data_IF_839636273839
#
_entry.id   IF_839636273839
#
_cell.length_a   1.000
_cell.length_b   1.000
_cell.length_c   1.000
_cell.angle_alpha   90.00
_cell.angle_beta   90.00
_cell.angle_gamma   90.00
#
_symmetry.space_group_name_H-M   'P 1'
#
loop_
_entity.id
_entity.type
_entity.pdbx_description
1 polymer ?
#
# COMPACT_ATOMS: atom_id res chain seq x y z
N UNK A 1 27.93 5.06 8.67
CA UNK A 1 26.83 5.34 8.86
C UNK A 1 25.99 4.54 8.52
N UNK A 2 24.80 4.34 9.30
CA UNK A 2 24.13 2.22 8.97
C UNK A 2 23.05 3.43 8.64
N UNK A 3 22.88 3.06 7.49
CA UNK A 3 21.23 3.68 6.40
C UNK A 3 20.27 2.61 7.16
N UNK A 4 18.74 2.86 7.45
CA UNK A 4 17.68 1.95 8.00
C UNK A 4 17.32 2.01 6.61
N UNK A 5 16.92 0.43 6.52
CA UNK A 5 16.23 -0.07 5.26
C UNK A 5 14.96 0.71 4.71
N UNK A 6 13.77 0.80 6.02
CA UNK A 6 13.01 1.66 5.92
C UNK A 6 13.00 3.19 6.08
N UNK A 7 14.05 3.76 6.14
CA UNK A 7 14.47 5.01 6.61
C UNK A 7 14.30 5.83 5.25
N UNK A 8 14.38 6.02 3.98
CA UNK A 8 13.78 6.10 2.96
C UNK A 8 12.14 6.84 3.11
N UNK A 9 11.34 5.37 3.24
CA UNK A 9 9.79 5.55 3.86
C UNK A 9 9.69 6.54 5.08
N UNK A 10 10.53 6.24 5.74
CA UNK A 10 9.45 7.30 6.93
C UNK A 10 10.49 8.54 6.54
N UNK A 11 11.07 9.11 5.97
CA UNK A 11 12.14 10.10 5.43
C UNK A 11 10.60 10.76 4.56
N UNK A 12 10.05 10.05 3.50
CA UNK A 12 9.18 10.72 2.41
C UNK A 12 7.86 11.10 3.11
N UNK A 13 7.78 10.17 4.54
CA UNK A 13 6.71 10.65 5.02
C UNK A 13 7.06 11.70 5.87
N UNK A 14 7.76 11.63 6.69
CA UNK A 14 8.29 12.95 7.78
C UNK A 14 8.70 14.07 7.29
N UNK A 15 9.20 14.06 5.51
CA UNK A 15 9.23 15.30 4.93
C UNK A 15 7.63 15.88 4.57
N UNK A 16 6.94 15.38 3.52
CA UNK A 16 5.85 15.57 3.45
C UNK A 16 4.83 16.34 4.76
N UNK A 17 5.21 15.79 6.24
CA UNK A 17 4.77 16.41 7.79
C UNK A 17 5.18 18.13 7.87
N UNK A 18 6.51 18.09 7.59
CA UNK A 18 7.47 18.79 7.95
C UNK A 18 7.26 19.85 7.25
N UNK A 19 6.98 19.56 6.03
CA UNK A 19 7.00 20.77 4.82
C UNK A 19 5.50 21.45 4.67
N UNK A 20 4.46 20.44 5.33
CA UNK A 20 3.49 21.81 5.67
C UNK A 20 1.90 20.84 6.58
N UNK A 21 2.62 19.95 7.33
CA UNK A 21 1.74 18.98 8.11
C UNK A 21 0.86 18.64 7.41
N UNK A 22 0.23 17.47 8.11
CA UNK A 22 -0.90 16.81 7.37
C UNK A 22 -2.17 16.45 8.58
N UNK A 23 -3.27 15.85 7.81
CA UNK A 23 -4.71 15.30 8.76
C UNK A 23 -4.57 14.04 8.59
N UNK A 24 -3.79 13.27 9.71
CA UNK A 24 -4.06 12.17 10.11
C UNK A 24 -5.32 11.08 10.50
N UNK A 25 -5.44 10.38 10.24
CA UNK A 25 -6.91 9.48 11.24
C UNK A 25 -6.28 8.06 11.52
N UNK A 26 -6.95 7.43 12.73
CA UNK A 26 -6.88 6.10 13.05
C UNK A 26 -7.72 5.07 12.72
N UNK A 27 -7.10 4.03 13.04
CA UNK A 27 -8.00 2.81 12.23
C UNK A 27 -8.70 2.49 12.73
N UNK A 28 -9.38 2.83 14.19
CA UNK A 28 -10.94 3.35 14.47
C UNK A 28 -11.79 4.25 14.37
N UNK A 29 -11.01 5.37 14.05
CA UNK A 29 -11.64 6.36 13.11
C UNK A 29 -12.65 5.91 11.61
N UNK A 30 -11.79 5.25 10.91
CA UNK A 30 -11.71 4.71 9.51
C UNK A 30 -12.49 3.80 9.21
N UNK A 31 -12.71 3.00 10.50
CA UNK A 31 -13.85 1.75 11.35
C UNK A 31 -15.23 2.44 11.17
N UNK A 32 -14.98 3.14 12.12
CA UNK A 32 -16.56 3.58 12.85
C UNK A 32 -17.20 4.88 11.73
N UNK A 33 -16.22 5.67 11.09
CA UNK A 33 -17.07 6.53 9.92
C UNK A 33 -16.45 6.89 8.35
N UNK A 34 -15.53 5.90 7.94
CA UNK A 34 -15.41 6.28 6.86
C UNK A 34 -16.18 5.81 5.77
N UNK A 35 -16.91 6.30 4.87
CA UNK A 35 -18.00 6.07 4.08
C UNK A 35 -17.26 5.98 2.85
N UNK A 36 -16.00 7.10 2.00
CA UNK A 36 -15.10 6.69 1.60
C UNK A 36 -13.93 6.47 1.55
N UNK A 37 -13.44 5.30 1.00
CA UNK A 37 -11.60 5.59 1.20
C UNK A 37 -11.19 4.91 -0.18
N UNK A 38 -10.06 5.66 -0.58
CA UNK A 38 -8.87 6.14 -1.42
C UNK A 38 -8.10 5.30 -1.39
N UNK A 39 -7.21 4.12 -1.85
CA UNK A 39 -6.51 3.29 -2.01
C UNK A 39 -5.35 3.97 -3.00
N UNK A 40 -4.75 4.98 -2.93
CA UNK A 40 -3.87 5.60 -3.96
C UNK A 40 -2.05 4.32 -3.85
N UNK A 41 -2.02 4.24 -5.18
CA UNK A 41 -0.55 3.62 -5.33
C UNK A 41 -0.40 2.58 -4.48
N UNK A 42 -0.79 1.90 -3.54
CA UNK A 42 -0.85 0.69 -2.55
C UNK A 42 -1.58 -0.40 -3.13
N UNK A 43 -1.01 -1.96 -2.55
CA UNK A 43 -1.35 -3.09 -3.12
C UNK A 43 -2.22 -3.46 -2.00
N UNK A 44 -3.21 -3.55 -1.89
CA UNK A 44 -4.53 -3.92 -0.95
C UNK A 44 -4.14 -5.60 -0.08
N UNK A 45 -3.72 -6.18 -1.35
CA UNK A 45 -3.50 -7.55 -1.30
C UNK A 45 -2.47 -8.02 0.60
N UNK A 46 -1.55 -6.83 0.29
CA UNK A 46 -0.61 -7.27 1.40
C UNK A 46 -0.84 -6.65 2.75
N UNK A 47 -2.34 -5.89 2.90
CA UNK A 47 -3.10 -5.51 4.08
C UNK A 47 -4.11 -6.07 4.51
N UNK A 48 -4.23 -7.31 4.75
CA UNK A 48 -5.54 -7.99 5.11
C UNK A 48 -6.23 -7.52 6.26
N UNK A 49 -5.75 -7.37 7.36
CA UNK A 49 -5.81 -7.30 8.83
C UNK A 49 -6.41 -5.76 8.49
N UNK A 50 -5.52 -4.87 7.81
CA UNK A 50 -6.56 -3.62 7.43
C UNK A 50 -8.09 -3.92 7.16
N UNK A 51 -7.98 -4.68 5.74
CA UNK A 51 -9.84 -5.08 5.62
C UNK A 51 -10.38 -5.50 6.65
N UNK A 52 -9.93 -6.43 7.20
CA UNK A 52 -10.99 -7.27 8.35
C UNK A 52 -10.61 -6.37 9.21
N UNK A 53 -10.31 -5.53 9.77
CA UNK A 53 -10.47 -4.39 11.05
C UNK A 53 -11.27 -3.65 10.79
N UNK A 54 -11.12 -2.52 9.59
CA UNK A 54 -11.33 -1.41 9.28
C UNK A 54 -12.71 -1.68 8.34
N UNK A 55 -12.79 -2.61 7.65
CA UNK A 55 -13.76 -2.80 6.24
C UNK A 55 -14.98 -3.79 6.69
N UNK A 56 -14.73 -4.65 7.74
CA UNK A 56 -15.38 -5.99 8.25
C UNK A 56 -16.57 -5.03 8.83
N UNK A 57 -17.81 -5.97 8.80
CA UNK A 57 -19.62 -5.22 8.68
C UNK A 57 -19.68 -4.22 10.05
N UNK A 58 -19.25 -4.87 11.21
CA UNK A 58 -19.83 -4.16 12.41
C UNK A 58 -18.82 -3.10 12.86
N UNK A 59 -19.52 -1.31 12.53
CA UNK A 59 -19.32 -0.19 13.00
C UNK A 59 -20.06 -0.28 14.71
N UNK A 60 -19.20 0.43 15.00
CA UNK A 60 -20.01 0.57 16.36
C UNK A 60 -21.40 1.09 16.95
N UNK A 61 -21.66 1.70 15.36
CA UNK A 61 -22.83 2.90 15.49
C UNK A 61 -23.89 2.52 14.76
N UNK A 62 -23.90 1.49 13.95
CA UNK A 62 -24.85 0.85 13.01
C UNK A 62 -24.08 0.54 11.67
N UNK A 63 -25.19 0.20 10.89
CA UNK A 63 -24.47 -0.14 9.42
C UNK A 63 -24.00 1.16 8.81
N UNK A 64 -22.81 0.70 7.92
CA UNK A 64 -21.80 1.75 6.96
C UNK A 64 -21.85 1.38 5.57
N UNK A 65 -23.07 1.79 4.72
CA UNK A 65 -22.27 1.49 3.48
C UNK A 65 -20.84 2.58 2.94
N UNK A 66 -19.88 1.66 2.91
CA UNK A 66 -18.54 1.63 2.13
C UNK A 66 -18.35 1.88 0.90
N UNK A 67 -17.72 2.94 0.05
CA UNK A 67 -16.95 2.89 -1.16
C UNK A 67 -15.43 2.69 -1.56
N UNK A 68 -14.85 1.80 -1.74
CA UNK A 68 -13.62 1.50 -2.20
C UNK A 68 -13.14 1.99 -3.50
N UNK A 69 -12.30 2.97 -3.42
CA UNK A 69 -12.01 3.54 -5.09
C UNK A 69 -10.36 3.07 -4.77
N UNK A 70 -9.71 2.50 -5.85
CA UNK A 70 -8.32 1.92 -6.01
C UNK A 70 -8.04 2.55 -7.03
N UNK A 71 -7.08 3.46 -6.76
CA UNK A 71 -5.57 3.83 -7.38
C UNK A 71 -4.58 3.73 -7.91
N UNK A 72 -4.41 2.43 -8.86
CA UNK A 72 -3.33 1.80 -9.23
C UNK A 72 -3.03 0.47 -10.09
N UNK A 73 -2.09 0.22 -10.81
CA UNK A 73 -1.95 -0.85 -11.96
C UNK A 73 -0.55 -1.51 -11.35
N UNK A 74 -0.85 -3.30 -11.14
CA UNK A 74 -2.12 -3.78 -10.99
C UNK A 74 -3.26 -3.32 -10.55
N UNK A 75 -4.14 -3.75 -10.55
CA UNK A 75 -5.73 -3.45 -9.46
C UNK A 75 -5.51 -4.34 -8.58
N UNK A 76 -5.81 -4.27 -7.44
CA UNK A 76 -5.36 -5.67 -6.38
C UNK A 76 -6.31 -6.26 -6.06
N UNK A 77 -6.57 -7.37 -6.13
CA UNK A 77 -7.93 -7.78 -5.62
C UNK A 77 -7.99 -7.55 -4.17
N UNK A 78 -9.39 -7.38 -3.67
CA UNK A 78 -9.94 -6.65 -2.37
C UNK A 78 -11.23 -7.68 -1.98
N UNK A 79 -11.34 -8.71 -0.86
CA UNK A 79 -11.73 -9.33 -0.05
C UNK A 79 -13.65 -8.40 -0.58
N UNK A 80 -14.73 -9.62 -1.25
CA UNK A 80 -15.97 -9.61 -1.30
C UNK A 80 -16.29 -9.15 0.10
N UNK A 81 -17.67 -8.01 1.18
CA UNK A 81 -17.46 -7.53 2.05
C UNK A 81 -18.88 -6.68 1.98
N UNK A 82 -19.99 -7.61 3.11
CA UNK A 82 -21.07 -6.94 2.69
C UNK A 82 -21.09 -5.13 2.95
N UNK A 83 -22.01 -5.06 3.11
CA UNK A 83 -22.11 -2.61 2.53
C UNK A 83 -20.69 -2.36 1.88
N UNK A 84 -20.01 -3.34 1.27
CA UNK A 84 -18.59 -2.58 0.51
C UNK A 84 -18.38 -2.79 -0.92
N UNK A 85 -18.72 -1.77 -1.77
CA UNK A 85 -18.73 -1.47 -3.14
C UNK A 85 -17.32 -0.56 -2.96
N UNK A 86 -16.63 -1.22 -4.31
CA UNK A 86 -15.34 -1.63 -5.09
C UNK A 86 -15.57 -1.60 -6.26
N UNK A 87 -14.39 -0.71 -6.37
CA UNK A 87 -13.91 0.52 -8.06
C UNK A 87 -12.86 0.74 -7.98
N UNK A 88 -12.37 0.50 -9.13
CA UNK A 88 -11.03 0.86 -9.49
C UNK A 88 -10.58 1.63 -10.69
N UNK A 89 -9.07 2.33 -10.73
CA UNK A 89 -9.15 3.48 -11.80
C UNK A 89 -7.69 2.49 -12.03
N UNK A 90 -7.26 2.00 -12.94
CA UNK A 90 -5.89 2.14 -13.17
C UNK A 90 -5.04 3.10 -13.68
N UNK A 91 -3.77 3.24 -13.03
CA UNK A 91 -2.87 4.45 -13.05
C UNK A 91 -1.96 3.68 -12.65
N UNK A 92 -0.65 4.14 -13.59
CA UNK A 92 0.70 4.12 -12.78
C UNK A 92 0.92 4.89 -11.96
N UNK A 93 1.77 4.15 -10.38
CA UNK A 93 1.89 4.89 -9.21
C UNK A 93 2.75 6.14 -9.25
N UNK A 94 3.15 6.25 -10.26
CA UNK A 94 4.34 7.28 -10.90
C UNK A 94 3.53 8.47 -11.02
N UNK A 95 2.46 7.78 -11.38
CA UNK A 95 1.55 9.41 -12.15
C UNK A 95 0.63 9.90 -11.27
N UNK A 96 0.04 9.23 -9.91
CA UNK A 96 -0.39 9.63 -9.27
C UNK A 96 -0.52 10.85 -8.56
N UNK A 97 0.58 11.66 -8.97
CA UNK A 97 0.78 13.32 -8.44
C UNK A 97 0.25 14.01 -9.70
N UNK A 98 0.67 13.93 -10.89
CA UNK A 98 -0.37 14.07 -12.05
C UNK A 98 -1.80 14.28 -11.91
N UNK A 99 -2.32 13.10 -11.51
CA UNK A 99 -3.73 13.01 -11.23
C UNK A 99 -4.38 13.86 -10.03
N UNK A 100 -3.54 13.98 -8.79
CA UNK A 100 -3.86 14.66 -7.54
C UNK A 100 -3.55 16.35 -7.81
N UNK A 101 -2.67 16.62 -8.46
CA UNK A 101 -2.56 18.25 -9.20
C UNK A 101 -3.82 18.64 -9.98
N UNK A 102 -4.18 17.56 -10.91
CA UNK A 102 -5.77 17.98 -11.48
C UNK A 102 -7.07 17.76 -10.72
N UNK A 103 -7.13 17.46 -10.10
CA UNK A 103 -8.28 17.00 -9.24
C UNK A 103 -7.83 18.40 -7.85
N UNK A 104 -6.96 18.68 -7.79
CA UNK A 104 -6.73 20.11 -7.11
C UNK A 104 -7.01 21.13 -7.37
N UNK A 105 -6.70 21.28 -9.19
CA UNK A 105 -7.28 22.62 -10.18
C UNK A 105 -8.06 22.59 -10.44
N UNK A 106 -9.30 21.65 -10.11
CA UNK A 106 -10.73 21.22 -10.58
C UNK A 106 -10.95 21.70 -9.29
N UNK A 107 -10.51 21.21 -7.93
CA UNK A 107 -11.44 22.03 -6.66
C UNK A 107 -11.18 23.60 -6.68
N UNK A 108 -10.19 24.24 -7.18
CA UNK A 108 -9.85 25.35 -7.23
C UNK A 108 -11.00 26.10 -8.51
N UNK A 109 -11.13 25.67 -8.93
CA UNK A 109 -11.89 26.41 -10.14
C UNK A 109 -11.47 26.44 -11.10
N UNK A 110 -10.56 26.06 -11.18
CA UNK A 110 -9.52 26.00 -12.67
C UNK A 110 -10.02 25.40 -13.65
N UNK A 111 -10.42 25.24 -15.02
CA UNK A 111 -10.81 24.33 -15.97
C UNK A 111 -9.66 23.56 -16.45
N UNK A 112 -9.44 22.30 -16.32
CA UNK A 112 -8.87 21.83 -17.58
C UNK A 112 -9.15 21.09 -18.64
N UNK A 113 -8.80 21.36 -19.49
CA UNK A 113 -8.98 21.02 -21.08
C UNK A 113 -8.20 20.34 -21.43
N UNK A 114 -7.56 19.17 -21.09
CA UNK A 114 -6.71 17.55 -21.65
C UNK A 114 -8.28 16.69 -21.44
N UNK A 115 -8.14 15.81 -22.85
CA UNK A 115 -9.28 14.96 -22.65
C UNK A 115 -8.73 13.71 -21.41
N UNK A 116 -7.41 13.12 -21.69
CA UNK A 116 -7.43 12.44 -20.30
C UNK A 116 -6.03 12.84 -19.86
N UNK A 117 -5.79 12.40 -18.28
CA UNK A 117 -4.31 12.98 -17.20
C UNK A 117 -3.48 11.70 -17.11
N UNK A 118 -2.93 10.85 -17.21
CA UNK A 118 -1.74 9.79 -16.88
C UNK A 118 -2.59 8.66 -17.28
N UNK A 119 -3.41 8.43 -18.30
CA UNK A 119 -4.25 7.77 -19.17
C UNK A 119 -6.11 7.43 -18.19
N UNK A 120 -6.35 8.38 -17.61
CA UNK A 120 -7.81 8.34 -16.82
C UNK A 120 -8.04 9.73 -17.85
N UNK A 121 -9.27 9.40 -18.03
CA UNK A 121 -10.32 9.95 -18.79
C UNK A 121 -10.90 11.30 -17.30
N UNK A 122 -11.10 12.71 -18.01
CA UNK A 122 -11.17 13.95 -17.40
C UNK A 122 -12.37 13.47 -16.46
N UNK A 123 -13.57 12.75 -17.40
CA UNK A 123 -14.25 12.41 -16.91
C UNK A 123 -14.96 11.61 -15.66
N UNK A 124 -13.31 10.42 -15.51
CA UNK A 124 -13.46 9.64 -14.44
C UNK A 124 -12.99 10.44 -13.11
N UNK A 125 -11.89 11.53 -13.86
CA UNK A 125 -11.25 12.23 -12.87
C UNK A 125 -12.62 13.06 -11.81
N UNK A 126 -12.98 13.99 -12.92
CA UNK A 126 -14.59 14.53 -12.03
C UNK A 126 -15.49 13.77 -11.22
N UNK A 127 -16.17 12.53 -11.85
CA UNK A 127 -16.82 11.55 -11.54
C UNK A 127 -16.01 11.31 -9.93
N UNK A 128 -15.07 10.71 -9.48
CA UNK A 128 -13.93 10.68 -8.64
C UNK A 128 -13.98 11.85 -7.70
N UNK A 129 -13.81 12.60 -8.57
CA UNK A 129 -13.79 14.12 -7.35
C UNK A 129 -15.24 14.74 -6.77
N UNK A 130 -16.12 14.49 -7.72
CA UNK A 130 -17.68 14.65 -7.22
C UNK A 130 -18.23 13.43 -5.82
N UNK A 131 -17.56 12.19 -5.91
CA UNK A 131 -17.63 11.36 -4.73
C UNK A 131 -16.71 11.63 -3.86
N UNK A 132 -15.70 12.39 -4.01
CA UNK A 132 -14.75 12.36 -2.90
C UNK A 132 -15.54 14.19 -2.02
N UNK A 133 -16.24 14.69 -2.78
CA UNK A 133 -16.25 15.35 -2.69
C UNK A 133 -17.94 15.79 -1.46
N UNK A 134 -18.62 14.44 -1.62
CA UNK A 134 -19.95 14.10 -1.40
C UNK A 134 -19.86 13.25 -0.37
N UNK A 135 -18.79 12.66 0.06
CA UNK A 135 -18.21 12.10 1.40
C UNK A 135 -18.63 12.74 2.49
N UNK A 136 -19.04 11.62 3.43
CA UNK A 136 -19.15 12.22 5.40
C UNK A 136 -18.08 12.71 5.72
N UNK A 137 -17.04 11.60 5.84
CA UNK A 137 -15.59 11.04 6.14
C UNK A 137 -14.89 10.62 5.31
N UNK A 138 -13.85 11.00 4.18
CA UNK A 138 -13.01 10.64 3.22
C UNK A 138 -11.64 9.79 3.96
N UNK A 139 -11.06 9.44 3.61
CA UNK A 139 -9.93 8.90 4.03
C UNK A 139 -8.88 8.14 2.56
N UNK A 140 -8.34 9.23 2.23
CA UNK A 140 -7.02 8.99 1.26
C UNK A 140 -6.06 7.75 1.62
N UNK A 141 -5.38 6.66 1.62
CA UNK A 141 -4.62 5.64 2.30
C UNK A 141 -3.76 5.54 1.21
N UNK A 142 -2.05 5.47 1.64
CA UNK A 142 -1.11 5.05 0.58
C UNK A 142 0.36 4.51 1.29
N UNK A 143 1.13 3.77 0.84
CA UNK A 143 2.01 3.26 1.59
C UNK A 143 3.54 4.09 0.74
N UNK A 144 4.16 4.51 1.76
CA UNK A 144 5.15 4.95 1.22
C UNK A 144 6.93 4.35 0.83
N UNK A 145 6.47 3.48 0.94
CA UNK A 145 7.58 2.29 0.64
C UNK A 145 6.81 1.27 -0.47
N UNK A 146 5.52 1.71 -0.85
CA UNK A 146 5.09 1.31 -2.42
C UNK A 146 5.22 2.07 -3.55
N UNK A 147 5.35 3.53 -3.10
CA UNK A 147 5.68 4.64 -4.03
C UNK A 147 7.16 4.55 -4.01
N UNK A 148 7.37 3.48 -4.58
CA UNK A 148 9.29 3.92 -5.04
C UNK A 148 9.89 3.67 -6.22
N UNK A 149 9.22 5.18 -6.63
CA UNK A 149 9.97 5.58 -7.85
C UNK A 149 10.67 7.23 -7.53
N UNK A 150 11.40 7.98 -8.56
CA UNK A 150 11.93 9.29 -8.37
C UNK A 150 10.86 10.54 -7.94
N UNK A 151 11.12 10.91 -6.53
CA UNK A 151 10.49 11.76 -7.07
C UNK A 151 9.00 11.63 -6.20
N UNK A 152 8.94 10.22 -5.74
CA UNK A 152 7.73 9.43 -4.65
C UNK A 152 7.23 10.99 -3.63
N UNK A 153 8.34 11.57 -2.91
CA UNK A 153 7.63 12.67 -1.65
C UNK A 153 7.05 14.10 -2.56
N UNK A 154 6.86 14.19 -3.95
CA UNK A 154 6.26 15.19 -4.06
C UNK A 154 4.64 15.05 -4.59
N UNK A 155 4.49 13.26 -4.68
CA UNK A 155 3.48 12.08 -4.70
C UNK A 155 2.34 12.39 -4.04
N UNK A 156 3.30 11.93 -2.52
CA UNK A 156 3.06 12.09 -1.26
C UNK A 156 2.25 13.69 -0.71
N UNK A 157 3.35 14.55 -1.38
CA UNK A 157 2.60 16.13 -0.96
C UNK A 157 1.38 16.30 -1.56
N UNK A 158 1.44 16.09 -3.02
CA UNK A 158 -0.16 16.10 -3.91
C UNK A 158 -1.09 15.73 -2.81
N UNK A 159 -1.03 14.54 -2.42
CA UNK A 159 -2.24 13.80 -1.85
C UNK A 159 -2.30 14.20 -0.61
N UNK A 160 -1.42 14.56 0.31
CA UNK A 160 -1.58 15.64 1.90
C UNK A 160 -2.35 16.92 1.32
N UNK A 161 -2.19 17.54 0.55
CA UNK A 161 -2.62 19.09 -0.41
C UNK A 161 -3.94 18.75 -0.77
N UNK A 162 -4.28 17.22 -1.55
CA UNK A 162 -5.38 16.97 -2.14
C UNK A 162 -6.42 16.85 -0.83
N UNK A 163 -5.63 16.30 0.01
CA UNK A 163 -6.68 16.06 1.93
C UNK A 163 -6.82 17.53 1.71
N UNK A 164 -5.90 18.40 1.89
CA UNK A 164 -6.13 20.07 2.49
C UNK A 164 -7.49 20.45 1.66
N UNK A 165 -7.36 20.79 0.57
CA UNK A 165 -8.11 21.60 -0.46
C UNK A 165 -9.42 20.63 -0.06
N UNK A 166 -9.59 19.66 -0.35
CA UNK A 166 -10.83 19.18 -0.10
C UNK A 166 -11.39 19.25 1.66
N UNK A 167 -10.68 19.10 2.47
CA UNK A 167 -11.12 20.06 3.58
C UNK A 167 -11.40 20.80 4.30
N UNK A 168 -11.48 21.95 2.77
CA UNK A 168 -12.58 22.96 2.89
C UNK A 168 -14.22 22.95 2.48
N UNK A 169 -13.99 22.29 1.89
CA UNK A 169 -15.87 21.81 2.18
C UNK A 169 -16.23 20.32 2.91
N UNK A 170 -15.62 18.89 3.35
CA UNK A 170 -15.68 17.96 3.12
C UNK A 170 -14.66 17.23 4.62
N UNK A 171 -14.69 16.23 5.44
CA UNK A 171 -14.14 16.02 5.99
C UNK A 171 -12.97 14.52 5.23
N UNK A 172 -11.88 15.24 5.21
CA UNK A 172 -10.89 14.36 4.94
C UNK A 172 -10.01 13.66 5.75
N UNK A 173 -9.16 12.90 5.85
CA UNK A 173 -7.87 12.42 5.94
C UNK A 173 -7.57 11.39 5.36
N UNK A 174 -5.56 11.76 5.44
CA UNK A 174 -4.56 10.65 5.14
C UNK A 174 -4.24 9.18 6.02
N UNK A 175 -4.35 8.25 5.68
CA UNK A 175 -3.44 7.51 6.40
C UNK A 175 -2.51 6.61 5.46
N UNK A 176 -1.07 7.10 5.46
CA UNK A 176 0.12 6.26 5.96
C UNK A 176 -0.12 4.82 6.40
N UNK A 177 -0.46 3.55 5.44
CA UNK A 177 0.35 2.56 5.92
C UNK A 177 1.92 2.26 6.10
N UNK A 178 1.99 1.61 6.70
CA UNK A 178 3.82 1.22 7.22
C UNK A 178 4.54 1.99 7.87
N UNK A 179 4.17 3.18 8.49
CA UNK A 179 4.27 3.96 9.59
C UNK A 179 5.26 3.35 10.42
N UNK A 180 4.28 2.58 11.49
CA UNK A 180 4.44 1.83 12.83
C UNK A 180 3.88 0.49 12.76
N UNK A 181 3.08 -0.06 11.26
CA UNK A 181 2.92 -1.44 11.47
C UNK A 181 3.81 -1.86 11.03
N UNK A 182 4.32 -2.96 11.57
CA UNK A 182 5.87 -4.33 11.14
C UNK A 182 5.40 -4.79 9.89
N UNK A 183 5.88 -4.48 8.68
CA UNK A 183 5.83 -5.37 7.92
C UNK A 183 6.80 -6.53 7.82
N UNK A 184 6.19 -7.36 7.26
CA UNK A 184 7.35 -9.20 7.54
C UNK A 184 8.42 -8.73 6.92
N UNK A 185 9.65 -8.38 7.89
CA UNK A 185 10.71 -8.44 6.96
C UNK A 185 10.74 -9.37 5.60
N UNK A 186 11.44 -8.50 4.35
CA UNK A 186 11.51 -9.26 3.25
C UNK A 186 12.97 -10.23 3.70
N UNK A 187 12.93 -11.67 3.81
CA UNK A 187 14.31 -12.50 3.74
C UNK A 187 15.11 -12.25 2.68
N UNK A 188 16.20 -12.12 3.23
CA UNK A 188 16.94 -12.11 1.87
C UNK A 188 17.28 -13.23 1.90
N UNK A 189 17.48 -14.08 0.73
CA UNK A 189 18.04 -15.28 0.50
C UNK A 189 19.13 -15.41 1.06
N UNK A 190 19.62 -16.56 2.41
CA UNK A 190 20.87 -16.63 2.98
C UNK A 190 22.44 -16.31 1.83
N UNK A 191 23.28 -15.79 1.70
CA UNK A 191 24.73 -15.63 1.33
C UNK A 191 25.00 -16.98 1.15
N UNK A 192 24.94 -17.84 -0.09
CA UNK A 192 25.49 -19.24 -0.36
C UNK A 192 26.92 -19.28 0.49
N UNK A 193 27.33 -20.23 1.11
CA UNK A 193 28.35 -20.78 1.88
C UNK A 193 29.40 -20.88 0.92
N UNK A 194 30.31 -20.27 0.13
CA UNK A 194 31.45 -20.87 -0.26
C UNK A 194 31.72 -22.53 -0.28
N UNK A 195 31.49 -23.37 -1.38
CA UNK A 195 32.54 -24.81 -0.86
C UNK A 195 33.45 -24.80 -0.64
N UNK A 196 34.05 -25.15 0.09
CA UNK A 196 35.66 -25.44 0.72
C UNK A 196 35.61 -26.54 0.02
N UNK A 197 37.11 -26.89 -0.52
CA UNK A 197 37.47 -27.95 -1.40
C UNK A 197 38.11 -29.16 -0.26
N UNK A 198 37.52 -30.12 -0.47
CA UNK A 198 37.97 -31.32 0.80
C UNK A 198 39.19 -31.93 0.32
N UNK A 199 40.07 -31.37 0.61
CA UNK A 199 41.68 -32.34 0.61
C UNK A 199 41.98 -33.52 0.98
N UNK A 200 42.21 -34.52 0.30
CA UNK A 200 42.25 -35.98 0.11
C UNK A 200 42.92 -36.39 1.37
N UNK A 201 42.62 -37.57 2.24
CA UNK A 201 43.16 -38.57 3.61
C UNK A 201 43.83 -39.19 2.95
N UNK A 202 45.16 -39.51 3.37
CA UNK A 202 45.62 -40.67 3.11
C UNK A 202 45.26 -41.87 4.06
N UNK A 203 45.82 -42.57 3.56
CA UNK A 203 45.38 -44.56 4.53
C UNK A 203 46.38 -44.62 5.44
N UNK A 204 46.31 -45.13 6.36
CA UNK A 204 45.86 -46.85 6.43
C UNK A 204 45.59 -47.06 8.22
N UNK A 205 45.71 -48.45 9.07
CA UNK A 205 44.56 -49.11 8.89
C UNK A 205 44.43 -49.55 9.87
N UNK A 206 43.02 -50.67 10.13
CA UNK A 206 43.48 -51.91 11.36
C UNK A 206 42.11 -53.11 11.06
N UNK A 207 41.72 -53.76 11.20
CA UNK A 207 40.82 -54.92 11.67
C UNK A 207 39.12 -54.47 11.64
N UNK A 208 38.32 -54.87 11.09
CA UNK A 208 37.71 -56.05 10.61
C UNK A 208 37.07 -57.60 12.03
N UNK A 209 35.84 -57.39 11.90
CA UNK A 209 34.70 -58.78 11.91
C UNK A 209 33.50 -58.39 11.45
N UNK A 210 33.17 -58.34 10.35
CA UNK A 210 31.97 -60.08 10.76
C UNK A 210 31.09 -59.86 11.39
N UNK A 211 29.45 -60.28 10.87
CA UNK A 211 28.57 -60.83 9.56
C UNK A 211 27.35 -59.89 9.92
N UNK A 212 26.47 -59.74 8.93
CA UNK A 212 25.87 -60.62 7.58
C UNK A 212 24.58 -59.68 6.74
N UNK A 213 24.92 -60.19 5.79
CA UNK A 213 23.28 -60.35 4.97
C UNK A 213 22.29 -60.75 5.33
N UNK A 214 21.32 -60.43 4.95
CA UNK A 214 20.63 -60.04 3.09
C UNK A 214 19.01 -59.44 3.39
N UNK A 215 19.01 -58.92 2.14
CA UNK A 215 17.59 -59.21 1.15
C UNK A 215 16.09 -59.05 1.60
N UNK A 216 15.31 -58.05 2.01
CA UNK A 216 15.00 -57.46 0.97
C UNK A 216 13.45 -58.21 0.12
N UNK A 217 12.51 -57.38 -0.50
CA UNK A 217 11.23 -58.40 -1.50
C UNK A 217 9.92 -58.68 -1.33
N UNK A 218 9.20 -57.94 -1.71
CA UNK A 218 7.62 -58.09 -1.54
C UNK A 218 6.77 -58.47 -0.90
N UNK A 219 5.06 -57.80 -0.61
CA UNK A 219 4.53 -57.87 -1.14
C UNK A 219 3.92 -56.17 -0.63
#
# INVERSE_FOLDING_TARGET
MVDHMHGRAQFRNVQAFQDGGWVTTTLSEVRNRADLIVLAGTDASRYPRFFERCLAPASQFGELTRKVVVLGDPVPSIPVMDGVSVSSIPIDAGRLGELFAVMRASLAGMPTRAADVAGVSIGQIEALLADMRAARYGVLVWNAAELDFPQADLTIQSAVNLVKDLNQATRWSGLPLGATMAAPRPRKPAPGRPATPCAPHTKSPVRAMNRCCSTATVC
#
